data_IF_361282162493
#
_entry.id   IF_361282162493
#
_cell.length_a   1.000
_cell.length_b   1.000
_cell.length_c   1.000
_cell.angle_alpha   90.00
_cell.angle_beta   90.00
_cell.angle_gamma   90.00
#
_symmetry.space_group_name_H-M   'P 1'
#
loop_
_entity.id
_entity.type
_entity.pdbx_description
1 polymer ?
#
# COMPACT_ATOMS: atom_id res chain seq x y z
N UNK A 1 22.01 7.88 13.25
CA UNK A 1 20.47 8.08 14.03
C UNK A 1 19.43 7.35 14.08
N UNK A 2 18.92 7.68 15.73
CA UNK A 2 17.50 6.13 15.86
C UNK A 2 16.72 6.22 15.19
N UNK A 3 16.49 5.13 15.08
CA UNK A 3 15.30 4.83 13.94
C UNK A 3 14.10 4.38 14.92
N UNK A 4 13.58 5.88 15.17
CA UNK A 4 12.35 5.91 16.23
C UNK A 4 11.14 5.72 15.20
N UNK A 5 9.62 5.64 15.94
CA UNK A 5 8.72 5.51 15.44
C UNK A 5 8.19 7.27 14.91
N UNK A 6 7.62 7.39 14.12
CA UNK A 6 7.44 8.73 13.41
C UNK A 6 6.53 8.96 14.11
N UNK A 7 6.74 10.77 15.02
CA UNK A 7 5.30 11.00 15.52
C UNK A 7 4.74 12.22 14.58
N UNK A 8 3.60 12.12 15.27
CA UNK A 8 2.60 13.00 14.41
C UNK A 8 3.31 14.26 14.46
N UNK A 9 3.16 15.54 13.88
CA UNK A 9 4.00 16.97 13.90
C UNK A 9 3.10 17.82 14.82
N UNK A 10 1.52 17.36 15.54
CA UNK A 10 1.49 17.51 16.76
C UNK A 10 1.18 16.99 18.10
N UNK A 11 2.35 17.02 19.11
CA UNK A 11 2.36 16.61 20.34
C UNK A 11 2.01 15.38 20.46
N UNK A 12 2.24 14.30 19.55
CA UNK A 12 1.55 13.10 19.51
C UNK A 12 1.90 11.90 20.14
N UNK A 13 1.24 10.82 20.62
CA UNK A 13 1.50 9.68 20.98
C UNK A 13 2.08 9.08 19.72
N UNK A 14 3.38 8.30 19.87
CA UNK A 14 4.04 7.68 19.15
C UNK A 14 3.05 6.72 17.74
N UNK A 15 3.27 7.13 16.77
CA UNK A 15 3.12 6.29 15.79
C UNK A 15 2.88 4.92 16.09
N UNK A 16 1.87 3.82 15.53
CA UNK A 16 1.98 2.28 15.23
C UNK A 16 2.43 1.68 14.19
N UNK A 17 3.27 0.96 14.54
CA UNK A 17 3.61 -0.18 12.80
C UNK A 17 2.58 -0.70 12.75
N UNK A 18 2.12 -0.72 11.52
CA UNK A 18 0.44 -1.43 11.41
C UNK A 18 1.44 -2.70 10.05
N UNK A 19 2.19 -2.71 9.20
CA UNK A 19 3.00 -3.62 8.35
C UNK A 19 4.35 -3.24 8.38
N UNK A 20 5.45 -4.48 8.15
CA UNK A 20 6.32 -4.21 7.65
C UNK A 20 6.73 -5.60 6.76
N UNK A 21 7.49 -4.87 5.71
CA UNK A 21 7.72 -5.89 4.68
C UNK A 21 8.86 -5.72 3.56
N UNK A 22 9.67 -6.73 3.94
CA UNK A 22 11.14 -7.30 2.99
C UNK A 22 10.54 -7.06 1.74
N UNK A 23 11.04 -5.76 0.98
CA UNK A 23 10.83 -5.55 -0.41
C UNK A 23 11.51 -6.25 -0.75
N UNK A 24 12.75 -7.36 -0.50
CA UNK A 24 13.77 -8.33 -1.16
C UNK A 24 12.88 -9.62 -1.25
N UNK A 25 11.86 -9.81 -0.75
CA UNK A 25 10.80 -11.23 -0.53
C UNK A 25 9.56 -10.97 -1.80
N UNK A 26 9.73 -9.62 -2.35
CA UNK A 26 8.26 -9.51 -3.06
C UNK A 26 8.76 -10.87 -4.43
N UNK A 27 8.25 -10.90 -5.23
CA UNK A 27 8.10 -11.50 -6.41
C UNK A 27 8.24 -11.28 -7.62
N UNK A 28 8.42 -9.66 -7.97
CA UNK A 28 8.75 -9.14 -8.73
C UNK A 28 9.10 -7.59 -8.50
N UNK A 29 9.54 -7.24 -7.43
CA UNK A 29 9.95 -5.62 -7.29
C UNK A 29 11.66 -5.68 -6.49
N UNK A 30 12.27 -4.99 -8.24
CA UNK A 30 13.61 -4.38 -7.80
C UNK A 30 13.87 -3.26 -6.53
N UNK A 31 12.85 -2.91 -5.75
CA UNK A 31 12.88 -2.26 -4.54
C UNK A 31 13.51 -3.07 -3.24
N UNK A 32 14.74 -2.42 -2.61
CA UNK A 32 14.95 -2.82 -1.55
C UNK A 32 14.59 -2.41 -0.43
N UNK A 33 14.84 -3.07 1.08
CA UNK A 33 14.42 -2.44 2.15
C UNK A 33 13.63 -2.71 2.61
N UNK A 34 13.40 -2.19 4.07
CA UNK A 34 11.97 -2.66 4.96
C UNK A 34 10.71 -1.82 4.10
N UNK A 35 9.91 -1.79 3.75
CA UNK A 35 8.73 -1.03 3.73
C UNK A 35 7.83 -0.82 5.11
N UNK A 36 7.47 -0.16 5.56
CA UNK A 36 6.44 0.16 6.80
C UNK A 36 5.56 1.05 6.70
N UNK A 37 4.33 0.57 7.17
CA UNK A 37 3.12 1.43 7.38
C UNK A 37 3.26 1.73 8.82
N UNK A 38 2.84 3.37 8.68
CA UNK A 38 2.26 3.62 10.12
C UNK A 38 1.26 4.14 10.69
N UNK A 39 0.86 4.36 11.86
CA UNK A 39 -0.85 5.00 12.20
C UNK A 39 -1.01 5.03 13.58
N UNK A 40 -1.45 6.42 13.58
CA UNK A 40 -1.28 7.43 14.65
C UNK A 40 -2.01 8.58 14.80
N UNK A 41 -3.34 8.58 15.57
CA UNK A 41 -3.89 9.99 15.61
C UNK A 41 -4.25 11.08 14.40
N UNK A 42 -5.11 9.83 13.63
CA UNK A 42 -5.94 10.18 12.55
C UNK A 42 -4.72 10.15 11.56
N UNK A 43 -3.67 10.26 11.64
CA UNK A 43 -2.60 9.89 10.58
C UNK A 43 -1.82 8.77 10.18
N UNK A 44 -1.77 8.28 8.87
CA UNK A 44 -0.90 7.25 8.45
C UNK A 44 0.04 8.06 7.68
N UNK A 45 1.24 6.93 7.64
CA UNK A 45 2.65 7.24 7.23
C UNK A 45 3.05 5.81 6.99
N UNK A 46 3.65 5.93 5.47
CA UNK A 46 4.36 5.03 4.65
C UNK A 46 5.77 5.49 4.90
N UNK A 47 6.48 4.26 4.86
CA UNK A 47 8.11 4.83 4.68
C UNK A 47 8.76 3.44 3.90
N UNK A 48 10.10 3.49 3.39
CA UNK A 48 11.06 2.81 3.58
C UNK A 48 12.50 3.20 4.35
N UNK A 49 12.67 2.05 5.13
CA UNK A 49 14.12 2.14 5.45
C UNK A 49 15.09 0.83 4.94
N UNK A 50 16.39 0.66 5.53
CA UNK A 50 17.48 -0.38 5.25
C UNK A 50 16.66 -1.22 5.62
N UNK A 51 17.37 -1.91 5.36
CA UNK A 51 16.81 -3.90 5.61
C UNK A 51 17.36 -4.27 6.93
N UNK A 52 18.03 -3.36 7.39
CA UNK A 52 19.09 -3.83 8.68
C UNK A 52 19.03 -2.61 9.64
N UNK A 53 17.98 -1.95 9.44
CA UNK A 53 17.59 -0.57 10.23
C UNK A 53 17.29 -1.38 11.66
N UNK A 54 17.61 -0.74 12.59
CA UNK A 54 17.70 -1.08 13.87
C UNK A 54 15.75 -1.09 14.27
N UNK A 55 15.53 -2.76 14.93
CA UNK A 55 14.21 -2.18 15.28
C UNK A 55 13.08 -1.15 16.35
N UNK A 56 12.22 -0.81 15.85
CA UNK A 56 11.50 0.62 15.82
C UNK A 56 10.67 0.05 17.18
N UNK A 57 10.47 0.59 18.73
CA UNK A 57 10.07 0.61 19.18
C UNK A 57 8.48 0.58 19.34
N UNK A 58 7.74 -0.45 19.13
CA UNK A 58 6.41 -0.47 19.62
C UNK A 58 5.83 0.07 20.94
N UNK A 59 5.39 1.59 20.72
CA UNK A 59 5.25 1.87 22.18
C UNK A 59 3.69 2.09 22.39
N UNK A 60 2.59 1.24 21.79
CA UNK A 60 0.71 0.92 21.62
C UNK A 60 0.64 -0.33 22.22
N UNK A 61 -0.25 -0.61 22.60
CA UNK A 61 -1.05 -1.58 23.51
C UNK A 61 -0.60 -3.05 22.71
N UNK A 62 -0.36 -4.30 23.00
CA UNK A 62 0.26 -5.16 22.58
C UNK A 62 -0.93 -5.73 21.26
N UNK A 63 -0.98 -5.52 19.76
CA UNK A 63 -1.31 -6.50 19.30
C UNK A 63 -0.96 -7.82 18.96
N UNK A 64 -1.62 -8.69 18.31
CA UNK A 64 -1.23 -10.05 18.33
C UNK A 64 -0.39 -10.32 16.80
N UNK A 65 0.92 -9.20 16.55
CA UNK A 65 1.86 -9.29 15.62
C UNK A 65 1.64 -11.03 15.06
N UNK A 66 1.41 -11.39 13.07
CA UNK A 66 1.62 -12.08 12.59
C UNK A 66 2.61 -12.21 11.81
N UNK A 67 4.07 -13.11 11.63
CA UNK A 67 4.81 -13.27 10.69
C UNK A 67 4.13 -13.09 8.89
N UNK A 68 4.32 -12.70 7.88
CA UNK A 68 4.09 -13.21 6.53
C UNK A 68 5.06 -14.08 6.15
N UNK A 69 4.48 -15.28 6.22
CA UNK A 69 5.38 -16.30 5.99
C UNK A 69 5.35 -16.69 4.61
N UNK A 70 4.66 -15.97 3.39
CA UNK A 70 5.06 -15.87 2.02
C UNK A 70 3.35 -15.50 1.52
N UNK A 71 4.30 -15.68 -0.11
CA UNK A 71 3.27 -15.28 -0.65
C UNK A 71 2.20 -16.14 -1.61
N UNK A 72 0.96 -15.88 -2.25
CA UNK A 72 0.19 -16.66 -2.90
C UNK A 72 0.87 -16.48 -4.42
N UNK A 73 0.49 -18.00 -4.83
CA UNK A 73 1.35 -17.69 -6.04
C UNK A 73 0.96 -16.37 -7.00
N UNK A 74 1.66 -15.58 -7.91
CA UNK A 74 0.74 -14.98 -8.62
C UNK A 74 0.44 -15.30 -10.15
N UNK A 75 -0.66 -14.58 -10.16
CA UNK A 75 -1.87 -13.93 -11.13
C UNK A 75 -1.59 -13.05 -11.92
N UNK A 76 -2.08 -13.69 -13.07
CA UNK A 76 -2.79 -12.31 -13.92
C UNK A 76 -3.61 -11.12 -12.53
N UNK A 77 -3.40 -10.02 -12.54
CA UNK A 77 -4.10 -9.18 -12.45
C UNK A 77 -4.18 -7.73 -13.86
N UNK A 78 -5.60 -7.49 -13.81
CA UNK A 78 -5.98 -6.47 -14.44
C UNK A 78 -6.46 -5.24 -14.05
N UNK A 79 -6.21 -4.36 -14.92
CA UNK A 79 -7.25 -2.57 -14.18
C UNK A 79 -8.67 -3.00 -13.57
N UNK A 80 -9.06 -2.44 -12.59
CA UNK A 80 -10.14 -2.33 -12.54
C UNK A 80 -11.09 -1.76 -13.45
N UNK A 81 -12.68 -1.60 -14.06
CA UNK A 81 -13.48 -1.42 -14.74
C UNK A 81 -13.53 0.31 -14.07
N UNK A 82 -13.43 0.80 -13.13
CA UNK A 82 -13.05 2.14 -12.64
C UNK A 82 -11.79 2.61 -12.97
N UNK A 83 -10.80 2.05 -13.57
CA UNK A 83 -9.75 2.77 -13.51
C UNK A 83 -9.68 3.63 -14.98
N UNK A 84 -8.40 4.73 -15.13
CA UNK A 84 -7.70 5.99 -15.87
C UNK A 84 -8.10 5.56 -17.13
N UNK A 85 -9.22 6.20 -17.87
CA UNK A 85 -9.11 5.86 -19.33
C UNK A 85 -8.20 6.66 -19.66
N UNK A 86 -6.97 7.12 -19.12
CA UNK A 86 -5.57 7.71 -20.23
C UNK A 86 -4.42 6.69 -19.78
N UNK A 87 -4.85 5.22 -19.43
CA UNK A 87 -4.04 4.15 -19.21
C UNK A 87 -4.92 3.16 -20.41
N UNK A 88 -6.13 3.41 -20.69
CA UNK A 88 -6.99 2.41 -21.15
C UNK A 88 -7.21 2.76 -22.65
N UNK A 89 -6.29 2.56 -23.50
CA UNK A 89 -6.46 3.36 -25.02
C UNK A 89 -7.90 2.41 -25.43
N UNK A 90 -8.83 3.61 -25.43
CA UNK A 90 -10.34 3.02 -26.26
C UNK A 90 -11.49 2.66 -25.39
N UNK A 91 -12.65 2.46 -25.88
CA UNK A 91 -14.06 2.68 -25.32
C UNK A 91 -14.25 0.99 -25.02
N UNK A 92 -14.30 0.59 -24.09
CA UNK A 92 -14.53 -0.87 -23.92
C UNK A 92 -16.42 -1.36 -23.99
N UNK A 93 -16.30 -2.33 -24.14
CA UNK A 93 -18.12 -2.55 -24.67
C UNK A 93 -17.94 -3.61 -23.37
N UNK A 94 -19.65 -3.76 -23.27
CA UNK A 94 -19.74 -4.78 -22.12
C UNK A 94 -19.36 -5.95 -21.43
N UNK A 95 -18.93 -6.45 -22.69
CA UNK A 95 -18.63 -7.97 -22.64
C UNK A 95 -16.94 -8.07 -22.17
N UNK A 96 -16.13 -6.95 -22.78
CA UNK A 96 -14.79 -6.76 -22.14
C UNK A 96 -14.78 -6.21 -20.87
N UNK A 97 -15.76 -5.03 -20.18
CA UNK A 97 -15.98 -4.89 -19.11
C UNK A 97 -16.26 -5.67 -18.02
N UNK A 98 -16.92 -6.78 -18.14
CA UNK A 98 -17.76 -8.05 -18.00
C UNK A 98 -15.97 -8.56 -17.44
N UNK A 99 -15.72 -9.01 -18.53
CA UNK A 99 -14.24 -9.88 -18.71
C UNK A 99 -12.92 -9.45 -17.52
N UNK A 100 -13.21 -7.72 -17.56
CA UNK A 100 -11.78 -6.90 -16.84
C UNK A 100 -12.34 -7.18 -15.51
N UNK A 101 -13.87 -7.44 -15.20
CA UNK A 101 -14.34 -7.51 -13.41
C UNK A 101 -13.50 -8.63 -13.00
N UNK A 102 -13.88 -10.09 -14.33
CA UNK A 102 -13.60 -11.28 -13.72
C UNK A 102 -11.88 -11.20 -13.51
N UNK A 103 -11.30 -10.72 -13.98
CA UNK A 103 -9.66 -10.91 -14.53
C UNK A 103 -9.02 -9.94 -13.51
N UNK A 104 -9.68 -8.85 -12.97
CA UNK A 104 -9.59 -7.87 -11.67
C UNK A 104 -8.99 -8.80 -10.13
N UNK A 105 -8.32 -8.51 -9.06
CA UNK A 105 -8.00 -8.86 -8.03
C UNK A 105 -8.22 -7.97 -7.59
N UNK A 106 -9.19 -8.56 -5.99
CA UNK A 106 -8.89 -7.28 -5.24
C UNK A 106 -8.32 -8.21 -3.74
N UNK A 107 -8.75 -7.44 -2.69
CA UNK A 107 -8.29 -7.80 -1.19
C UNK A 107 -7.09 -7.22 -0.95
N UNK A 108 -5.89 -8.13 0.05
CA UNK A 108 -5.20 -7.68 0.63
C UNK A 108 -3.65 -8.06 -0.97
N UNK A 109 -2.83 -8.04 -0.98
CA UNK A 109 -2.07 -7.47 -2.38
C UNK A 109 -0.71 -6.99 -2.43
N UNK A 110 0.38 -7.53 -2.97
CA UNK A 110 1.42 -6.79 -3.56
C UNK A 110 1.31 -6.98 -5.44
N UNK A 111 2.19 -5.54 -5.33
CA UNK A 111 2.06 -5.44 -6.64
C UNK A 111 0.54 -5.48 -7.29
N UNK A 112 0.70 -5.68 -8.74
CA UNK A 112 -0.60 -5.84 -9.57
C UNK A 112 -1.64 -4.06 -9.57
N UNK A 113 -2.45 -4.27 -10.16
CA UNK A 113 -3.61 -3.17 -10.21
C UNK A 113 -3.91 -2.62 -9.07
N UNK A 114 -4.30 -1.49 -8.65
CA UNK A 114 -5.25 -0.78 -7.63
C UNK A 114 -6.43 -1.50 -7.59
N UNK A 115 -7.23 -1.64 -6.56
CA UNK A 115 -8.76 -2.23 -6.57
C UNK A 115 -9.45 -0.79 -5.82
N UNK A 116 -9.75 -0.11 -6.75
CA UNK A 116 -9.92 1.53 -6.59
C UNK A 116 -11.24 1.27 -5.94
N UNK A 117 -11.62 1.99 -4.53
CA UNK A 117 -13.12 1.78 -3.74
C UNK A 117 -13.58 3.02 -4.42
N UNK A 118 -13.03 3.95 -4.90
CA UNK A 118 -13.54 5.12 -5.47
C UNK A 118 -12.76 5.50 -6.51
N UNK A 119 -12.86 6.83 -7.11
CA UNK A 119 -12.15 7.09 -8.15
C UNK A 119 -10.59 6.79 -8.28
N UNK A 120 -10.22 6.62 -9.11
CA UNK A 120 -8.12 6.48 -9.28
C UNK A 120 -7.77 7.81 -8.79
N UNK A 121 -6.96 7.39 -7.64
CA UNK A 121 -6.68 9.00 -7.78
C UNK A 121 -4.68 8.19 -7.73
N UNK A 122 -3.87 8.08 -8.72
CA UNK A 122 -2.44 8.06 -8.23
C UNK A 122 -1.72 9.34 -7.48
N UNK A 123 -1.23 9.19 -6.57
CA UNK A 123 -0.42 10.26 -5.75
C UNK A 123 0.61 10.74 -6.53
N UNK A 124 0.29 12.23 -6.67
CA UNK A 124 1.66 13.03 -7.36
C UNK A 124 1.87 14.18 -6.25
N UNK A 125 3.72 14.58 -5.95
CA UNK A 125 3.49 15.37 -4.92
C UNK A 125 4.98 15.62 -5.76
N UNK A 126 5.77 16.92 -5.00
CA UNK A 126 7.38 17.63 -5.56
C UNK A 126 7.30 17.39 -7.38
N UNK A 127 6.67 17.25 -7.99
CA UNK A 127 7.08 16.90 -9.54
C UNK A 127 7.50 15.46 -9.91
N UNK A 128 6.61 14.42 -8.94
CA UNK A 128 6.86 12.77 -9.32
C UNK A 128 5.57 12.31 -9.03
N UNK A 129 5.41 11.29 -9.61
CA UNK A 129 4.08 10.56 -9.68
C UNK A 129 4.61 9.45 -9.37
N UNK A 130 3.59 8.90 -8.94
CA UNK A 130 3.96 7.76 -7.98
C UNK A 130 2.81 6.46 -8.66
N UNK A 131 3.23 5.63 -9.24
CA UNK A 131 2.22 5.15 -10.12
C UNK A 131 2.66 2.95 -10.13
N UNK A 132 3.42 2.73 -9.31
CA UNK A 132 3.58 1.59 -9.36
C UNK A 132 3.15 0.80 -8.00
N UNK A 133 1.92 -0.06 -7.28
CA UNK A 133 2.13 -0.17 -6.38
C UNK A 133 2.62 -1.01 -5.38
N UNK A 134 3.02 -1.08 -4.41
CA UNK A 134 3.51 -1.93 -3.93
C UNK A 134 2.87 -2.88 -2.74
N UNK A 135 2.20 -2.35 -2.11
CA UNK A 135 0.81 -3.20 -1.29
C UNK A 135 -0.26 -2.39 -1.52
N UNK A 136 -1.24 -3.03 -1.09
CA UNK A 136 -2.38 -2.58 -0.96
C UNK A 136 -3.04 -3.91 -0.05
N UNK A 137 -3.88 -2.95 1.52
CA UNK A 137 -4.39 -3.39 2.23
C UNK A 137 -5.90 -3.22 2.36
N UNK A 138 -6.51 -3.86 2.72
CA UNK A 138 -7.70 -3.77 3.60
C UNK A 138 -8.00 -3.32 5.16
N UNK A 139 -8.90 -2.76 5.08
CA UNK A 139 -8.78 -2.18 6.88
C UNK A 139 -9.88 -3.74 7.15
N UNK A 140 -9.39 -3.87 8.47
CA UNK A 140 -9.79 -5.61 9.23
C UNK A 140 -9.47 -6.58 8.96
N UNK A 141 -8.92 -7.02 7.79
CA UNK A 141 -8.47 -8.28 7.09
C UNK A 141 -7.10 -8.83 7.32
N UNK A 142 -5.83 -8.56 6.65
CA UNK A 142 -4.25 -9.04 7.17
C UNK A 142 -4.29 -8.26 8.37
N UNK A 143 -4.21 -7.28 8.67
CA UNK A 143 -3.84 -6.39 9.25
C UNK A 143 -5.31 -5.93 10.55
N UNK A 144 -4.48 -5.32 11.76
CA UNK A 144 -6.03 -5.17 12.87
C UNK A 144 -6.08 -3.43 12.62
N UNK A 145 -5.93 -2.84 11.70
CA UNK A 145 -5.64 -1.48 11.18
C UNK A 145 -7.31 -1.06 10.43
N UNK A 146 -7.84 0.00 10.54
CA UNK A 146 -8.91 0.75 9.92
C UNK A 146 -8.37 1.46 9.15
N UNK A 147 -8.85 1.89 8.13
CA UNK A 147 -8.21 2.95 6.61
C UNK A 147 -9.74 4.04 6.67
N UNK A 148 -10.49 4.09 7.35
CA UNK A 148 -11.82 4.74 7.52
C UNK A 148 -13.15 3.72 7.86
N UNK A 149 -14.00 4.28 7.01
CA UNK A 149 -15.14 2.75 6.72
C UNK A 149 -14.70 2.42 6.01
N UNK A 150 -14.39 0.82 5.82
CA UNK A 150 -14.52 -0.54 5.32
C UNK A 150 -13.25 0.46 4.33
N UNK A 151 -12.23 0.54 4.39
CA UNK A 151 -11.45 1.71 3.70
C UNK A 151 -9.94 0.64 3.39
N UNK A 152 -9.60 0.98 2.17
CA UNK A 152 -8.50 0.55 1.54
C UNK A 152 -7.49 1.74 2.20
N UNK A 153 -6.00 0.92 1.57
CA UNK A 153 -4.73 1.77 2.12
C UNK A 153 -3.54 0.84 0.48
N UNK A 154 -3.21 2.07 -0.23
CA UNK A 154 -2.48 1.71 -1.34
C UNK A 154 -1.22 2.73 -1.10
N UNK A 155 0.21 1.57 -1.11
CA UNK A 155 1.44 2.52 -0.96
C UNK A 155 1.99 2.07 -2.55
N UNK A 156 2.28 3.49 -3.11
CA UNK A 156 2.64 3.38 -4.69
C UNK A 156 4.28 4.06 -4.42
N UNK A 157 5.16 3.35 -5.26
CA UNK A 157 6.42 3.83 -5.58
C UNK A 157 6.39 4.80 -6.72
N UNK A 158 7.83 5.36 -6.35
CA UNK A 158 8.27 6.45 -7.64
C UNK A 158 8.85 5.24 -8.98
N UNK A 159 8.43 5.28 -9.85
CA UNK A 159 9.17 4.55 -10.69
C UNK A 159 10.62 5.29 -11.13
N UNK A 160 11.34 6.14 -10.93
CA UNK A 160 12.21 6.91 -11.16
C UNK A 160 13.10 6.66 -9.78
N UNK A 161 12.68 6.75 -8.69
CA UNK A 161 13.12 6.47 -7.44
C UNK A 161 12.38 5.20 -6.38
N UNK A 162 12.53 4.03 -6.35
CA UNK A 162 11.76 3.16 -5.79
C UNK A 162 11.99 3.05 -4.17
N UNK A 163 12.69 3.79 -3.98
CA UNK A 163 13.24 4.50 -2.51
C UNK A 163 12.16 5.17 -1.64
N UNK A 164 11.68 6.06 -2.69
CA UNK A 164 10.14 6.83 -2.42
C UNK A 164 8.88 6.22 -2.71
N UNK A 165 8.07 6.13 -1.48
CA UNK A 165 6.85 5.73 -1.48
C UNK A 165 5.85 7.05 -1.33
N UNK A 166 4.44 6.82 -1.78
CA UNK A 166 3.29 7.76 -1.18
C UNK A 166 2.57 6.60 -0.29
N UNK A 167 1.72 7.07 0.21
CA UNK A 167 0.37 6.09 0.99
C UNK A 167 -1.03 7.24 0.49
N UNK A 168 -1.99 6.17 -0.39
CA UNK A 168 -3.18 6.59 -0.20
C UNK A 168 -4.34 5.54 0.47
N UNK A 169 -5.34 6.84 1.02
CA UNK A 169 -6.35 5.96 1.66
C UNK A 169 -7.90 5.96 0.88
N UNK A 170 -8.57 5.25 0.48
CA UNK A 170 -9.92 5.40 0.28
C UNK A 170 -10.82 4.54 1.45
N UNK A 171 -12.06 5.29 2.07
CA UNK A 171 -13.08 4.85 2.18
C UNK A 171 -14.76 5.24 2.05
N UNK A 172 -15.38 4.58 2.32
CA UNK A 172 -17.13 4.43 2.33
C UNK A 172 -16.90 6.03 2.93
#
# INVERSE_FOLDING_TARGET
MSADAPRPTHAGAPMRLVLQLDLATLPEDPAVGLLQIFQGGGTQLARIVAADAAPIADEGPAWNGRAIVGFSKAKADFPSVAHDPARTEGTLDDDQRATLRDLHLGGDKVGGWPDWLQDPVYPAHEGRTFDRLLVQLVGGRLVPADFGDAGHAYVFADPNDPSKVALVTQSY
#
